data_IF_265473090133
#
_entry.id   IF_265473090133
#
_cell.length_a   1.000
_cell.length_b   1.000
_cell.length_c   1.000
_cell.angle_alpha   90.00
_cell.angle_beta   90.00
_cell.angle_gamma   90.00
#
_symmetry.space_group_name_H-M   'P 1'
#
loop_
_entity.id
_entity.type
_entity.pdbx_description
1 polymer ?
#
# COMPACT_ATOMS: atom_id res chain seq x y z
N UNK A 1 5.56 -30.75 -4.95
CA UNK A 1 6.45 -29.76 -5.28
C UNK A 1 6.68 -30.63 -6.88
N UNK A 2 7.63 -31.49 -6.85
CA UNK A 2 8.20 -31.67 -7.84
C UNK A 2 6.87 -33.12 -8.82
N UNK A 3 5.98 -33.94 -7.96
CA UNK A 3 4.67 -34.31 -8.57
C UNK A 3 3.45 -33.21 -9.21
N UNK A 4 3.23 -32.15 -8.58
CA UNK A 4 2.63 -30.89 -9.54
C UNK A 4 3.18 -30.32 -10.25
N UNK A 5 4.51 -29.97 -10.63
CA UNK A 5 5.39 -29.68 -11.74
C UNK A 5 5.40 -30.79 -12.78
N UNK A 6 5.04 -32.03 -12.76
CA UNK A 6 5.13 -33.56 -13.58
C UNK A 6 3.54 -33.48 -14.44
N UNK A 7 3.03 -33.50 -13.51
CA UNK A 7 1.53 -32.90 -13.69
C UNK A 7 0.94 -32.05 -14.59
N UNK A 8 1.62 -30.41 -14.50
CA UNK A 8 1.20 -29.84 -15.24
C UNK A 8 1.39 -29.65 -16.82
N UNK A 9 3.23 -29.90 -16.43
CA UNK A 9 4.37 -30.22 -17.40
C UNK A 9 5.09 -28.91 -17.19
N UNK A 10 6.60 -28.72 -17.16
CA UNK A 10 7.06 -27.64 -17.27
C UNK A 10 6.63 -26.81 -18.58
N UNK A 11 6.09 -27.08 -19.39
CA UNK A 11 5.66 -26.16 -20.73
C UNK A 11 5.10 -25.15 -20.26
N UNK A 12 3.15 -25.47 -19.54
CA UNK A 12 2.48 -24.28 -19.50
C UNK A 12 3.03 -23.74 -18.46
N UNK A 13 3.94 -24.36 -17.02
CA UNK A 13 4.57 -23.43 -16.48
C UNK A 13 5.81 -22.50 -16.84
N UNK A 14 6.37 -22.65 -17.65
CA UNK A 14 6.91 -21.79 -18.68
C UNK A 14 6.15 -20.76 -19.08
N UNK A 15 5.41 -21.57 -20.24
CA UNK A 15 3.82 -19.90 -20.36
C UNK A 15 3.27 -19.37 -19.89
N UNK A 16 3.37 -19.49 -18.23
CA UNK A 16 2.29 -18.85 -17.44
C UNK A 16 3.56 -17.82 -16.81
N UNK A 17 4.63 -18.39 -16.32
CA UNK A 17 5.59 -17.16 -15.89
C UNK A 17 5.85 -16.31 -17.00
N UNK A 18 6.33 -16.73 -18.59
CA UNK A 18 6.53 -15.76 -19.36
C UNK A 18 5.75 -15.01 -19.94
N UNK A 19 4.51 -14.97 -19.74
CA UNK A 19 3.15 -14.13 -19.79
C UNK A 19 3.04 -13.61 -18.60
N UNK A 20 3.53 -13.88 -17.21
CA UNK A 20 3.47 -12.70 -16.00
C UNK A 20 4.67 -11.98 -16.50
N UNK A 21 5.71 -12.43 -16.85
CA UNK A 21 6.97 -11.30 -16.97
C UNK A 21 7.15 -10.86 -18.26
N UNK A 22 6.45 -11.07 -19.24
CA UNK A 22 5.77 -10.61 -20.41
C UNK A 22 5.47 -8.78 -19.36
N UNK A 23 3.47 -9.44 -19.21
CA UNK A 23 2.49 -8.53 -18.58
C UNK A 23 3.67 -7.43 -17.64
N UNK A 24 4.52 -7.89 -16.71
CA UNK A 24 5.29 -6.82 -15.67
C UNK A 24 6.07 -5.98 -16.61
N UNK A 25 6.72 -6.78 -17.71
CA UNK A 25 8.06 -5.25 -18.32
C UNK A 25 6.83 -4.77 -18.91
N UNK A 26 5.63 -4.95 -19.81
CA UNK A 26 4.95 -3.74 -20.47
C UNK A 26 4.32 -3.15 -19.47
N UNK A 27 3.88 -3.77 -18.35
CA UNK A 27 3.21 -2.49 -16.99
C UNK A 27 4.74 -1.45 -17.08
N UNK A 28 5.60 -1.73 -16.60
CA UNK A 28 7.14 -1.38 -16.29
C UNK A 28 7.22 0.28 -17.60
N UNK A 29 7.39 -0.59 -18.86
CA UNK A 29 7.59 0.01 -19.76
C UNK A 29 6.71 1.50 -20.52
N UNK A 30 5.19 1.25 -19.85
CA UNK A 30 3.91 1.81 -19.63
C UNK A 30 4.52 3.18 -18.65
N UNK A 31 4.96 2.84 -17.07
CA UNK A 31 5.31 3.38 -16.31
C UNK A 31 5.88 4.36 -16.77
N UNK A 32 7.47 3.85 -17.25
CA UNK A 32 8.83 4.52 -17.77
C UNK A 32 7.96 5.98 -18.65
N UNK A 33 7.35 5.37 -19.72
CA UNK A 33 6.83 6.13 -21.12
C UNK A 33 5.67 7.34 -20.69
N UNK A 34 4.80 7.03 -19.65
CA UNK A 34 3.68 8.20 -19.00
C UNK A 34 4.28 8.40 -17.84
N UNK A 35 4.84 8.22 -17.19
CA UNK A 35 5.38 9.07 -15.90
C UNK A 35 6.92 8.31 -15.25
N UNK A 36 7.81 9.20 -15.57
CA UNK A 36 9.15 9.39 -15.89
C UNK A 36 9.35 9.42 -14.44
N UNK A 37 8.91 10.49 -14.05
CA UNK A 37 9.31 10.67 -12.30
C UNK A 37 8.34 9.52 -11.58
N UNK A 38 7.89 8.67 -11.84
CA UNK A 38 7.34 7.56 -11.03
C UNK A 38 8.22 6.30 -10.37
N UNK A 39 9.15 6.42 -11.49
CA UNK A 39 9.85 5.18 -12.04
C UNK A 39 11.38 5.17 -11.20
N UNK A 40 11.37 6.73 -10.92
CA UNK A 40 12.93 7.00 -10.21
C UNK A 40 13.03 6.30 -8.85
N UNK A 41 12.21 5.52 -8.16
CA UNK A 41 12.77 4.48 -7.27
C UNK A 41 13.82 3.89 -7.37
N UNK A 42 14.30 4.06 -8.80
CA UNK A 42 15.55 2.88 -9.08
C UNK A 42 16.98 3.83 -9.53
N UNK A 43 16.43 5.13 -9.67
CA UNK A 43 17.98 6.46 -9.09
C UNK A 43 18.46 5.95 -8.12
N UNK A 44 19.71 6.16 -8.62
CA UNK A 44 20.88 5.66 -7.31
C UNK A 44 20.95 6.58 -6.17
N UNK A 45 19.86 7.01 -5.75
CA UNK A 45 19.90 7.99 -4.78
C UNK A 45 21.32 8.36 -3.82
N UNK A 46 21.63 7.04 -3.82
CA UNK A 46 23.45 7.11 -2.71
C UNK A 46 23.87 8.32 -3.50
N UNK A 47 24.06 8.73 -4.63
CA UNK A 47 24.95 10.02 -4.95
C UNK A 47 24.02 11.51 -4.18
N UNK A 48 22.91 11.28 -3.85
CA UNK A 48 22.13 12.90 -3.69
C UNK A 48 21.32 12.93 -2.32
N UNK A 49 21.25 11.77 -1.69
CA UNK A 49 20.63 11.17 -0.63
C UNK A 49 21.44 11.02 0.35
N UNK A 50 21.52 11.56 1.71
CA UNK A 50 21.99 10.62 3.07
C UNK A 50 21.83 8.95 3.00
N UNK A 51 23.02 8.52 3.48
CA UNK A 51 22.98 7.20 3.34
C UNK A 51 21.30 6.69 4.78
N UNK A 52 21.37 7.67 5.67
CA UNK A 52 20.15 7.59 6.68
C UNK A 52 19.07 7.40 5.76
N UNK A 53 18.79 8.30 5.18
CA UNK A 53 17.45 8.66 4.50
C UNK A 53 17.15 7.21 3.00
N UNK A 54 18.04 6.55 2.24
CA UNK A 54 17.67 5.65 1.67
C UNK A 54 17.94 4.15 2.77
N UNK A 55 18.07 4.34 3.74
CA UNK A 55 17.84 3.11 4.62
C UNK A 55 16.36 3.38 5.08
N UNK A 56 15.92 4.37 5.78
CA UNK A 56 14.90 4.57 5.67
C UNK A 56 13.65 4.57 4.20
N UNK A 57 14.17 5.21 3.16
CA UNK A 57 13.34 4.44 1.91
C UNK A 57 13.17 3.13 1.46
N UNK A 58 14.48 2.50 1.21
CA UNK A 58 14.46 1.09 1.33
C UNK A 58 14.03 0.47 2.65
N UNK A 59 13.39 0.77 3.98
CA UNK A 59 12.60 0.04 4.19
C UNK A 59 11.01 -0.10 4.12
N UNK A 60 10.28 -1.31 3.83
CA UNK A 60 9.20 -1.74 3.60
C UNK A 60 8.29 -1.08 4.58
N UNK A 61 9.04 -0.91 6.33
CA UNK A 61 8.05 -0.78 7.24
C UNK A 61 7.52 0.29 7.24
N UNK A 62 8.39 1.23 6.79
CA UNK A 62 8.24 3.08 6.77
C UNK A 62 6.73 3.12 5.83
N UNK A 63 6.65 2.87 4.66
CA UNK A 63 5.90 2.59 3.58
C UNK A 63 4.35 2.01 4.27
N UNK A 64 4.84 0.99 5.10
CA UNK A 64 3.62 0.34 6.27
C UNK A 64 3.12 1.01 6.57
N UNK A 65 3.42 1.65 7.43
CA UNK A 65 3.32 2.49 8.33
C UNK A 65 3.02 3.46 8.09
N UNK A 66 2.90 4.51 6.68
CA UNK A 66 1.99 5.52 6.17
C UNK A 66 0.70 4.99 5.94
N UNK A 67 0.93 4.30 5.56
CA UNK A 67 -0.62 3.32 4.40
C UNK A 67 -1.05 3.13 5.80
N UNK A 68 -0.63 2.59 7.02
CA UNK A 68 -1.81 2.36 7.99
C UNK A 68 -2.31 3.84 8.69
N UNK A 69 -1.25 4.74 8.71
CA UNK A 69 -1.88 6.23 9.36
C UNK A 69 -2.98 6.58 7.82
N UNK A 70 -2.37 6.30 7.33
CA UNK A 70 -3.63 7.06 5.86
C UNK A 70 -5.12 6.12 6.01
N UNK A 71 -5.14 5.20 6.37
CA UNK A 71 -6.33 3.91 6.47
C UNK A 71 -7.13 4.74 7.83
N UNK A 72 -6.18 5.32 8.86
CA UNK A 72 -6.56 5.79 10.25
C UNK A 72 -7.44 7.28 9.63
N UNK A 73 -6.31 7.88 9.09
CA UNK A 73 -7.14 9.38 8.77
C UNK A 73 -8.52 9.45 8.12
N UNK A 74 -8.45 8.35 7.06
CA UNK A 74 -9.78 8.24 6.19
C UNK A 74 -10.79 8.58 6.82
N UNK A 75 -10.78 7.85 7.81
CA UNK A 75 -12.39 7.68 8.37
C UNK A 75 -12.75 8.95 9.55
N UNK A 76 -11.60 9.77 10.05
CA UNK A 76 -11.66 10.76 10.51
C UNK A 76 -11.92 11.86 9.54
N UNK A 77 -11.26 11.96 8.44
CA UNK A 77 -11.19 13.27 7.51
C UNK A 77 -12.70 13.62 7.24
N UNK A 78 -13.48 12.19 6.96
CA UNK A 78 -14.74 11.82 6.41
C UNK A 78 -15.51 12.63 7.36
N UNK A 79 -15.35 12.09 9.07
CA UNK A 79 -16.09 12.94 10.35
C UNK A 79 -16.35 14.14 10.04
N UNK A 80 -14.94 14.63 9.77
CA UNK A 80 -14.90 16.31 10.21
C UNK A 80 -15.21 17.02 9.22
N UNK A 81 -15.17 16.92 8.29
CA UNK A 81 -15.71 16.83 6.55
C UNK A 81 -17.39 16.94 6.63
N UNK A 82 -17.81 15.70 7.61
CA UNK A 82 -19.58 15.93 7.42
C UNK A 82 -19.91 16.60 9.11
N UNK A 83 -19.26 16.48 9.88
CA UNK A 83 -19.41 17.68 11.00
C UNK A 83 -19.18 19.36 10.52
N UNK A 84 -18.54 19.66 9.46
CA UNK A 84 -18.12 21.27 8.93
C UNK A 84 -19.56 21.13 8.38
N UNK A 85 -19.89 20.44 7.45
CA UNK A 85 -21.18 20.51 6.47
C UNK A 85 -21.80 20.73 7.92
N UNK A 86 -22.52 22.39 8.01
CA UNK A 86 -24.02 23.10 8.80
C UNK A 86 -25.51 22.01 8.56
N UNK A 87 -25.26 20.86 8.34
CA UNK A 87 -26.56 20.20 7.89
C UNK A 87 -26.74 19.04 8.81
N UNK A 88 -25.44 18.57 9.71
CA UNK A 88 -25.30 17.73 10.49
C UNK A 88 -26.21 17.57 11.65
N UNK A 89 -27.46 16.57 11.73
CA UNK A 89 -28.06 16.62 13.23
C UNK A 89 -27.47 15.84 13.83
N UNK A 90 -27.77 16.01 15.52
CA UNK A 90 -26.75 15.36 16.47
C UNK A 90 -26.75 13.80 15.83
N UNK A 91 -27.81 13.14 15.48
CA UNK A 91 -28.38 11.38 15.04
C UNK A 91 -27.11 11.30 14.30
N UNK A 92 -26.57 12.33 13.34
CA UNK A 92 -26.18 11.84 11.55
C UNK A 92 -24.13 11.75 12.55
N UNK A 93 -23.94 12.74 13.74
CA UNK A 93 -22.70 13.14 14.52
C UNK A 93 -22.26 11.35 15.17
N UNK A 94 -23.31 10.98 16.06
CA UNK A 94 -23.53 9.58 16.42
C UNK A 94 -23.02 8.49 15.72
N UNK A 95 -23.43 8.66 14.51
CA UNK A 95 -23.86 6.94 13.88
C UNK A 95 -22.32 7.13 12.65
N UNK A 96 -21.50 8.45 12.57
CA UNK A 96 -20.15 8.44 12.09
C UNK A 96 -19.20 8.55 13.04
N UNK A 97 -19.16 8.60 14.27
CA UNK A 97 -18.51 8.33 15.70
C UNK A 97 -18.62 6.86 16.06
N UNK A 98 -19.58 6.02 15.55
CA UNK A 98 -20.18 5.08 15.89
C UNK A 98 -18.97 3.85 14.53
N UNK A 99 -19.13 4.75 13.09
CA UNK A 99 -18.26 4.16 12.08
C UNK A 99 -16.73 4.65 12.41
N UNK A 100 -16.69 5.49 13.06
CA UNK A 100 -15.04 5.86 13.38
C UNK A 100 -14.73 5.05 14.65
N UNK A 101 -15.23 4.51 15.31
CA UNK A 101 -14.99 3.10 16.42
C UNK A 101 -14.80 2.12 15.75
N UNK A 102 -15.61 1.54 14.93
CA UNK A 102 -15.52 0.62 14.44
C UNK A 102 -14.64 0.25 12.84
N UNK A 103 -14.06 1.54 12.89
CA UNK A 103 -12.62 1.39 12.26
C UNK A 103 -11.59 1.57 12.70
N UNK A 104 -11.37 2.50 14.12
CA UNK A 104 -10.48 2.07 14.56
C UNK A 104 -10.29 0.78 15.15
N UNK A 105 -10.81 0.11 15.60
CA UNK A 105 -11.15 -1.15 16.18
C UNK A 105 -10.50 -2.43 14.89
N UNK A 106 -10.97 -2.41 13.87
CA UNK A 106 -10.14 -2.81 12.93
C UNK A 106 -8.69 -2.64 12.76
N UNK A 107 -8.29 -1.39 12.97
CA UNK A 107 -7.05 -1.08 13.04
C UNK A 107 -6.03 -2.12 14.07
N UNK A 108 -6.67 -2.50 15.32
CA UNK A 108 -6.28 -3.61 16.50
C UNK A 108 -6.24 -4.46 16.06
N UNK A 109 -6.71 -5.18 14.80
CA UNK A 109 -7.03 -6.33 14.53
C UNK A 109 -6.03 -7.21 13.66
N UNK A 110 -4.91 -5.66 12.98
CA UNK A 110 -3.85 -6.17 12.40
C UNK A 110 -2.92 -6.03 13.63
N UNK A 111 -2.35 -7.38 13.98
CA UNK A 111 -1.12 -7.38 14.75
C UNK A 111 -0.13 -6.41 14.59
N UNK A 112 0.00 -5.12 14.72
CA UNK A 112 1.03 -4.38 14.27
C UNK A 112 2.13 -5.16 15.74
N UNK A 113 2.91 -6.32 15.20
CA UNK A 113 4.26 -6.40 15.18
C UNK A 113 5.13 -4.88 15.86
N UNK A 114 5.10 -4.72 17.19
CA UNK A 114 5.57 -3.85 17.55
C UNK A 114 6.29 -2.80 17.02
N UNK A 115 5.61 -1.57 17.44
CA UNK A 115 6.40 -0.32 17.09
C UNK A 115 7.55 -0.52 18.45
N UNK A 116 8.86 -1.14 18.19
CA UNK A 116 9.79 -1.38 19.27
C UNK A 116 10.92 -1.98 18.77
N UNK A 117 11.74 -1.50 17.76
CA UNK A 117 13.21 -1.41 17.88
C UNK A 117 13.86 -1.17 17.35
#
# INVERSE_FOLDING_TARGET
MEEIIEQIGPEKFSAIVSDAEANIQNAHKIITEKYPNILNLQVDYSSILPQAVLTILRSHTFFDDVRVLAFALHPIKKAILKLELQSCILANCFLELAQLEAAIKKLSEYDYFTFCR
#
